data_IF_667040026660
#
_entry.id   IF_667040026660
#
_cell.length_a   1.000
_cell.length_b   1.000
_cell.length_c   1.000
_cell.angle_alpha   90.00
_cell.angle_beta   90.00
_cell.angle_gamma   90.00
#
_symmetry.space_group_name_H-M   'P 1'
#
loop_
_entity.id
_entity.type
_entity.pdbx_description
1 polymer ?
#
# COMPACT_ATOMS: atom_id res chain seq x y z
N UNK A 1 55.39 -79.52 -57.52
CA UNK A 1 55.97 -80.45 -56.95
C UNK A 1 55.64 -80.91 -55.88
N UNK A 2 54.65 -81.29 -55.13
CA UNK A 2 54.22 -81.35 -53.91
C UNK A 2 54.98 -82.52 -53.30
N UNK A 3 54.95 -82.13 -51.96
CA UNK A 3 55.64 -83.13 -50.34
C UNK A 3 55.70 -82.09 -49.32
N UNK A 4 54.79 -82.69 -48.68
CA UNK A 4 53.90 -84.02 -47.91
C UNK A 4 54.51 -84.17 -46.77
N UNK A 5 53.85 -84.64 -45.44
CA UNK A 5 53.50 -84.77 -44.01
C UNK A 5 53.49 -84.01 -43.35
N UNK A 6 53.01 -83.71 -41.94
CA UNK A 6 52.32 -84.86 -41.13
C UNK A 6 51.39 -84.36 -39.75
N UNK A 7 50.07 -84.27 -39.92
CA UNK A 7 49.60 -85.23 -38.99
C UNK A 7 49.66 -85.23 -37.37
N UNK A 8 49.28 -84.49 -36.61
CA UNK A 8 48.63 -85.51 -35.66
C UNK A 8 48.00 -84.41 -34.17
N UNK A 9 46.93 -84.27 -34.54
CA UNK A 9 45.68 -84.49 -34.14
C UNK A 9 46.24 -84.73 -32.11
N UNK A 10 44.65 -83.22 -31.63
CA UNK A 10 43.78 -84.16 -30.24
C UNK A 10 43.67 -83.12 -29.44
N UNK A 11 42.78 -82.43 -29.47
CA UNK A 11 41.80 -82.86 -28.55
C UNK A 11 40.30 -81.62 -28.13
N UNK A 12 39.44 -82.13 -28.52
CA UNK A 12 37.96 -81.92 -28.70
C UNK A 12 37.56 -80.59 -27.02
N UNK A 13 36.95 -79.55 -27.30
CA UNK A 13 36.15 -79.11 -26.40
C UNK A 13 34.99 -78.31 -26.82
N UNK A 14 33.73 -78.85 -27.09
CA UNK A 14 32.96 -78.48 -27.54
C UNK A 14 32.00 -77.30 -26.01
N UNK A 15 31.61 -76.64 -26.00
CA UNK A 15 31.18 -75.78 -24.71
C UNK A 15 29.62 -76.20 -24.61
N UNK A 16 29.13 -76.32 -23.64
CA UNK A 16 27.97 -76.45 -23.69
C UNK A 16 27.24 -75.74 -23.81
N UNK A 17 26.15 -75.14 -24.30
CA UNK A 17 25.00 -74.42 -24.68
C UNK A 17 24.61 -73.76 -23.60
N UNK A 18 24.79 -72.35 -23.24
CA UNK A 18 23.99 -71.74 -21.89
C UNK A 18 22.70 -71.05 -22.41
N UNK A 19 21.36 -71.96 -22.19
CA UNK A 19 20.06 -71.56 -22.01
C UNK A 19 19.37 -70.61 -21.98
N UNK A 20 18.58 -69.66 -22.83
CA UNK A 20 17.95 -68.38 -22.83
C UNK A 20 17.57 -68.14 -21.49
N UNK A 21 18.47 -67.00 -20.98
CA UNK A 21 17.69 -66.54 -19.41
C UNK A 21 16.59 -65.50 -20.11
N UNK A 22 15.94 -65.92 -19.41
CA UNK A 22 14.41 -65.21 -19.71
C UNK A 22 14.66 -63.36 -19.52
N UNK A 23 13.47 -62.61 -19.61
CA UNK A 23 13.27 -61.66 -20.16
C UNK A 23 12.92 -61.01 -18.15
N UNK A 24 14.18 -60.22 -17.55
CA UNK A 24 13.71 -60.01 -16.12
C UNK A 24 13.91 -58.77 -15.96
N UNK A 25 13.17 -57.89 -15.79
CA UNK A 25 12.75 -56.68 -15.00
C UNK A 25 13.57 -55.29 -15.37
N UNK A 26 12.74 -54.67 -15.50
CA UNK A 26 13.05 -53.25 -14.58
C UNK A 26 14.01 -52.34 -15.40
N UNK A 27 14.18 -50.75 -15.36
CA UNK A 27 12.22 -50.00 -15.56
C UNK A 27 12.56 -48.96 -16.25
N UNK A 28 11.13 -48.96 -17.31
CA UNK A 28 10.65 -47.46 -17.79
C UNK A 28 10.41 -46.97 -16.62
N UNK A 29 11.09 -46.26 -15.82
CA UNK A 29 11.01 -45.22 -14.61
C UNK A 29 11.79 -44.20 -14.26
N UNK A 30 13.28 -44.53 -15.00
CA UNK A 30 13.77 -43.12 -14.68
C UNK A 30 14.10 -41.92 -15.99
N UNK A 31 13.25 -41.56 -16.53
CA UNK A 31 13.34 -40.47 -17.30
C UNK A 31 12.30 -39.58 -17.12
N UNK A 32 11.52 -39.88 -16.43
CA UNK A 32 10.53 -38.80 -16.10
C UNK A 32 10.97 -37.87 -14.39
N UNK A 33 11.77 -38.82 -13.50
CA UNK A 33 12.49 -38.56 -12.56
C UNK A 33 13.42 -37.32 -12.85
N UNK A 34 14.11 -37.45 -13.82
CA UNK A 34 15.48 -36.80 -13.79
C UNK A 34 15.17 -34.99 -14.45
N UNK A 35 14.20 -34.94 -15.22
CA UNK A 35 13.54 -34.31 -15.66
C UNK A 35 12.80 -33.46 -14.41
N UNK A 36 11.85 -33.90 -13.66
CA UNK A 36 11.14 -33.62 -12.66
C UNK A 36 12.08 -32.96 -11.66
N UNK A 37 13.45 -33.28 -11.26
CA UNK A 37 14.36 -33.12 -10.85
C UNK A 37 15.55 -31.73 -10.69
N UNK A 38 15.57 -31.67 -12.49
CA UNK A 38 15.81 -30.33 -12.77
C UNK A 38 14.68 -29.15 -12.92
N UNK A 39 13.30 -29.69 -13.28
CA UNK A 39 12.50 -28.32 -12.87
C UNK A 39 11.99 -27.96 -11.51
N UNK A 40 12.22 -28.49 -10.66
CA UNK A 40 12.22 -28.51 -9.12
C UNK A 40 13.50 -27.39 -8.76
N UNK A 41 14.68 -28.12 -9.29
CA UNK A 41 15.45 -27.28 -8.88
C UNK A 41 15.41 -25.85 -9.97
N UNK A 42 14.99 -25.40 -11.05
CA UNK A 42 14.78 -23.83 -11.72
C UNK A 42 14.04 -23.65 -10.93
N UNK A 43 12.94 -23.98 -10.44
CA UNK A 43 11.78 -23.33 -9.35
C UNK A 43 12.14 -22.93 -8.45
N UNK A 44 13.07 -23.52 -7.52
CA UNK A 44 13.77 -22.93 -6.42
C UNK A 44 15.07 -21.94 -6.59
N UNK A 45 15.38 -22.23 -7.79
CA UNK A 45 16.45 -21.17 -8.10
C UNK A 45 15.58 -19.38 -8.60
N UNK A 46 14.53 -19.49 -9.25
CA UNK A 46 14.09 -18.55 -9.94
C UNK A 46 13.11 -17.79 -8.40
N UNK A 47 12.63 -18.45 -7.41
CA UNK A 47 12.35 -17.97 -5.89
C UNK A 47 13.10 -17.73 -5.24
N UNK A 48 14.31 -17.88 -4.90
CA UNK A 48 15.52 -17.44 -4.20
C UNK A 48 16.01 -16.27 -4.79
N UNK A 49 16.11 -16.46 -6.29
CA UNK A 49 16.60 -14.86 -6.96
C UNK A 49 15.87 -14.26 -7.02
N UNK A 50 14.46 -14.52 -6.70
CA UNK A 50 13.50 -13.24 -6.47
C UNK A 50 13.20 -12.61 -5.42
N UNK A 51 13.48 -13.83 -3.85
CA UNK A 51 13.51 -13.32 -3.00
C UNK A 51 14.94 -12.77 -2.17
N UNK A 52 16.08 -13.29 -2.85
CA UNK A 52 17.31 -12.68 -2.53
C UNK A 52 17.29 -10.95 -3.10
N UNK A 53 16.56 -10.70 -4.74
CA UNK A 53 16.34 -9.57 -5.03
C UNK A 53 15.30 -8.53 -4.60
N UNK A 54 14.21 -9.21 -3.82
CA UNK A 54 13.77 -8.55 -3.21
C UNK A 54 13.91 -7.90 -1.63
N UNK A 55 14.83 -8.78 -1.03
CA UNK A 55 15.43 -8.59 -0.22
C UNK A 55 16.53 -7.72 0.20
N UNK A 56 17.60 -7.53 -1.23
CA UNK A 56 18.60 -6.35 -1.13
C UNK A 56 17.80 -5.27 -1.93
N UNK A 57 16.68 -5.50 -2.33
CA UNK A 57 15.89 -4.37 -3.16
C UNK A 57 15.52 -3.44 -1.86
N UNK A 58 14.76 -4.11 -1.32
CA UNK A 58 14.25 -3.66 0.01
C UNK A 58 15.16 -2.94 1.18
N UNK A 59 16.55 -3.67 1.14
CA UNK A 59 17.38 -3.24 2.41
C UNK A 59 18.41 -2.15 1.64
N UNK A 60 18.44 -1.75 0.23
CA UNK A 60 18.75 -0.80 0.09
C UNK A 60 18.05 0.49 -0.26
N UNK A 61 16.71 0.43 -0.31
CA UNK A 61 16.34 0.98 0.00
C UNK A 61 15.43 1.71 1.38
N UNK A 62 15.99 0.76 1.85
CA UNK A 62 15.71 1.27 3.60
C UNK A 62 16.62 2.01 4.19
N UNK A 63 17.61 2.18 3.57
CA UNK A 63 18.58 2.73 4.07
C UNK A 63 18.92 4.30 3.68
N UNK A 64 17.83 4.78 2.50
CA UNK A 64 17.53 6.21 2.31
C UNK A 64 16.26 6.93 2.74
N UNK A 65 15.15 5.60 3.14
CA UNK A 65 14.31 5.65 3.67
C UNK A 65 14.22 5.98 4.89
N UNK A 66 15.45 6.26 5.91
CA UNK A 66 15.51 7.03 7.39
C UNK A 66 15.98 8.50 6.80
N UNK A 67 16.31 8.97 5.96
CA UNK A 67 16.62 10.43 6.15
C UNK A 67 15.49 10.65 6.12
N UNK A 68 13.99 10.49 5.21
CA UNK A 68 12.89 11.40 5.34
C UNK A 68 11.87 10.78 6.50
N UNK A 69 12.25 9.76 7.09
CA UNK A 69 11.89 9.60 8.91
C UNK A 69 11.89 10.38 9.66
N UNK A 70 12.88 11.44 9.50
CA UNK A 70 13.36 12.07 10.83
C UNK A 70 12.63 13.56 10.41
N UNK A 71 12.54 14.02 9.20
CA UNK A 71 11.79 15.24 8.56
C UNK A 71 10.15 15.04 9.24
N UNK A 72 9.51 13.51 9.46
CA UNK A 72 8.28 13.44 9.44
C UNK A 72 8.17 13.40 10.51
N UNK A 73 9.54 13.03 11.75
CA UNK A 73 9.18 12.94 13.15
C UNK A 73 9.00 14.71 13.70
N UNK A 74 9.97 15.00 12.75
CA UNK A 74 10.02 17.09 13.47
C UNK A 74 8.57 17.40 12.97
N UNK A 75 8.34 16.96 12.07
CA UNK A 75 6.77 17.75 11.11
C UNK A 75 5.66 17.06 11.56
N UNK A 76 5.90 16.05 12.44
CA UNK A 76 4.56 14.98 13.27
C UNK A 76 4.23 16.21 14.06
N UNK A 77 3.28 17.13 13.83
CA UNK A 77 2.55 17.87 15.06
C UNK A 77 2.41 17.18 16.66
N UNK A 78 2.65 17.14 17.32
CA UNK A 78 2.65 16.70 18.82
C UNK A 78 1.15 17.48 18.82
N UNK A 79 -0.19 16.79 18.22
CA UNK A 79 -0.78 16.85 18.21
C UNK A 79 -1.34 16.05 20.02
N UNK A 80 -0.51 15.72 20.36
CA UNK A 80 -0.53 15.09 22.21
C UNK A 80 -0.72 16.31 23.06
N UNK A 81 -0.20 17.47 22.69
CA UNK A 81 0.02 18.24 24.35
C UNK A 81 -0.69 19.76 23.30
N UNK A 82 -1.60 20.25 22.65
CA UNK A 82 -2.42 21.26 22.34
C UNK A 82 -3.45 21.01 23.41
N UNK A 83 -3.15 21.97 24.58
CA UNK A 83 -4.28 21.88 25.66
C UNK A 83 -5.77 22.33 24.43
N UNK A 84 -6.70 21.28 24.37
CA UNK A 84 -8.09 21.22 23.92
C UNK A 84 -8.39 22.60 24.50
N UNK A 85 -8.30 23.86 24.57
CA UNK A 85 -8.18 25.00 24.48
C UNK A 85 -9.13 25.05 23.39
N UNK A 86 -10.36 25.08 22.98
CA UNK A 86 -10.46 24.99 21.48
C UNK A 86 -10.70 26.94 21.26
N UNK A 87 -9.93 26.65 20.42
CA UNK A 87 -9.59 28.79 20.09
C UNK A 87 -11.04 28.89 19.27
N UNK A 88 -11.76 30.22 20.36
CA UNK A 88 -12.91 30.48 19.77
C UNK A 88 -12.84 31.96 19.34
N UNK A 89 -12.94 31.77 18.18
CA UNK A 89 -13.50 33.48 17.39
C UNK A 89 -15.09 33.91 16.88
N UNK A 90 -15.40 34.57 17.88
CA UNK A 90 -16.46 35.28 17.44
C UNK A 90 -16.11 36.45 16.16
N UNK A 91 -17.06 36.37 15.05
CA UNK A 91 -16.92 37.07 13.79
C UNK A 91 -18.14 37.79 13.51
N UNK A 92 -17.57 38.94 12.72
CA UNK A 92 -19.26 38.94 12.12
C UNK A 92 -18.97 39.00 10.77
N UNK A 93 -20.09 38.87 9.95
CA UNK A 93 -19.96 38.59 8.62
C UNK A 93 -22.12 38.89 7.95
N UNK A 94 -21.77 38.62 6.31
CA UNK A 94 -22.83 38.97 5.62
C UNK A 94 -22.67 37.67 5.05
N UNK A 95 -24.57 37.06 5.47
CA UNK A 95 -24.60 35.53 4.75
C UNK A 95 -24.22 35.42 2.84
N UNK A 96 -24.01 35.42 1.96
CA UNK A 96 -23.46 35.33 0.76
C UNK A 96 -25.05 34.20 0.36
N UNK A 97 -24.13 32.53 0.34
CA UNK A 97 -25.09 31.64 0.34
C UNK A 97 -25.13 30.30 1.39
N UNK A 98 -26.75 29.97 1.80
CA UNK A 98 -26.77 29.38 2.43
C UNK A 98 -27.30 27.54 2.18
N UNK A 99 -26.18 26.37 1.97
CA UNK A 99 -26.89 25.34 1.43
C UNK A 99 -26.42 24.31 2.12
N UNK A 100 -28.27 24.29 2.86
CA UNK A 100 -28.12 22.85 3.70
C UNK A 100 -28.05 21.92 3.35
N UNK A 101 -28.70 21.28 1.76
CA UNK A 101 -28.05 20.56 0.99
C UNK A 101 -27.06 19.85 0.93
N UNK A 102 -25.60 20.28 1.11
CA UNK A 102 -23.94 20.09 1.60
C UNK A 102 -23.72 20.32 2.95
N UNK A 103 -24.25 20.93 3.81
CA UNK A 103 -24.14 21.40 4.91
C UNK A 103 -23.45 22.34 5.05
N UNK A 104 -23.53 23.70 4.53
CA UNK A 104 -22.55 24.77 4.16
C UNK A 104 -22.92 25.73 4.23
N UNK A 105 -22.62 26.87 4.51
CA UNK A 105 -22.83 28.08 4.76
C UNK A 105 -21.42 29.07 4.29
N UNK A 106 -22.01 30.07 3.32
CA UNK A 106 -21.00 30.57 2.51
C UNK A 106 -21.34 32.13 3.44
N UNK A 107 -20.37 32.77 3.75
CA UNK A 107 -20.38 34.05 4.10
C UNK A 107 -19.07 34.90 3.81
N UNK A 108 -19.20 35.93 4.00
CA UNK A 108 -18.45 37.06 3.88
C UNK A 108 -17.79 37.51 4.93
N UNK A 109 -17.07 37.65 5.60
CA UNK A 109 -16.99 37.50 7.30
C UNK A 109 -15.34 38.75 7.20
N UNK A 110 -15.94 39.23 8.15
CA UNK A 110 -14.73 40.55 8.90
C UNK A 110 -13.28 39.58 8.87
N UNK A 111 -12.66 40.43 9.10
CA UNK A 111 -11.49 40.51 9.89
C UNK A 111 -11.44 39.53 11.21
N UNK A 112 -10.26 38.23 10.76
CA UNK A 112 -10.91 37.32 12.14
C UNK A 112 -8.96 37.51 12.79
N UNK A 113 -8.86 38.13 13.54
CA UNK A 113 -7.52 38.54 13.92
C UNK A 113 -6.60 36.60 14.97
N UNK A 114 -5.61 36.72 13.78
CA UNK A 114 -4.67 35.46 14.30
C UNK A 114 -5.04 34.45 13.40
N UNK A 115 -6.55 34.52 12.23
CA UNK A 115 -6.58 33.07 11.79
C UNK A 115 -6.58 33.57 10.49
N UNK A 116 -7.37 34.64 9.92
CA UNK A 116 -7.59 34.74 8.26
C UNK A 116 -8.00 36.48 8.10
N UNK A 117 -7.93 37.15 6.95
CA UNK A 117 -8.71 38.12 7.00
C UNK A 117 -9.51 38.46 6.48
N UNK A 118 -10.09 39.49 6.04
CA UNK A 118 -11.79 39.53 5.63
C UNK A 118 -11.89 38.88 4.19
N UNK A 119 -13.19 38.14 4.01
CA UNK A 119 -12.95 36.78 2.29
C UNK A 119 -14.71 36.43 2.75
N UNK A 120 -14.53 35.87 1.37
CA UNK A 120 -16.40 34.79 1.50
C UNK A 120 -15.62 33.49 1.41
N UNK A 121 -16.09 32.53 2.30
CA UNK A 121 -15.47 31.53 2.27
C UNK A 121 -17.01 30.66 3.30
N UNK A 122 -16.60 29.49 2.51
CA UNK A 122 -17.70 28.25 3.07
C UNK A 122 -17.24 27.62 5.12
N UNK A 123 -17.99 28.04 5.77
CA UNK A 123 -17.94 27.21 7.10
C UNK A 123 -19.34 26.10 7.01
N UNK A 124 -18.73 25.15 7.51
CA UNK A 124 -19.61 23.97 8.31
C UNK A 124 -19.80 24.18 9.40
N UNK A 125 -21.24 23.61 10.00
CA UNK A 125 -21.88 24.33 11.14
C UNK A 125 -21.74 22.96 12.24
N UNK A 126 -21.84 22.82 13.13
CA UNK A 126 -21.21 21.66 13.98
C UNK A 126 -22.77 20.87 14.04
N UNK A 127 -23.96 21.78 14.17
CA UNK A 127 -25.18 21.50 14.10
C UNK A 127 -26.28 21.71 12.70
N UNK A 128 -26.58 20.91 11.90
CA UNK A 128 -27.14 21.71 10.46
C UNK A 128 -28.50 21.99 10.85
N UNK A 129 -29.22 22.50 12.33
CA UNK A 129 -30.28 23.25 12.62
C UNK A 129 -29.94 24.79 12.86
N UNK A 130 -28.57 24.64 13.07
CA UNK A 130 -27.82 26.54 13.17
C UNK A 130 -27.84 27.19 11.71
N UNK A 131 -28.22 26.43 10.37
CA UNK A 131 -28.55 26.92 9.38
C UNK A 131 -30.28 27.30 9.09
N UNK A 132 -31.29 27.33 9.77
CA UNK A 132 -32.24 27.76 9.74
C UNK A 132 -32.76 28.94 10.46
N UNK A 133 -33.76 29.31 9.23
CA UNK A 133 -34.07 30.71 9.85
C UNK A 133 -32.19 32.12 9.09
N UNK A 134 -31.82 31.51 8.49
CA UNK A 134 -30.53 32.35 8.18
C UNK A 134 -30.80 32.54 7.25
N UNK A 135 -30.98 34.01 6.42
CA UNK A 135 -31.23 34.26 4.65
C UNK A 135 -30.04 34.82 4.18
N UNK A 136 -30.05 34.61 3.30
CA UNK A 136 -28.58 35.44 2.38
C UNK A 136 -28.98 36.92 2.13
N UNK A 137 -27.86 37.59 2.37
CA UNK A 137 -27.72 39.30 2.45
C UNK A 137 -28.04 39.88 4.18
N UNK A 138 -28.14 38.57 5.12
CA UNK A 138 -28.63 38.94 6.66
C UNK A 138 -27.09 39.09 7.28
N UNK A 139 -27.11 40.02 7.80
CA UNK A 139 -25.44 40.33 8.55
C UNK A 139 -25.92 39.46 9.94
N UNK A 140 -24.67 38.95 10.28
CA UNK A 140 -24.57 37.47 11.41
C UNK A 140 -23.45 37.67 12.07
N UNK A 141 -23.53 37.37 13.24
CA UNK A 141 -22.53 37.66 14.43
C UNK A 141 -22.77 35.33 15.19
N UNK A 142 -21.18 34.98 14.31
CA UNK A 142 -21.22 33.89 14.49
C UNK A 142 -19.70 33.33 14.78
N UNK A 143 -19.88 32.46 15.50
CA UNK A 143 -18.91 31.73 16.52
C UNK A 143 -17.90 30.64 15.68
N UNK A 144 -16.52 30.57 15.48
CA UNK A 144 -15.85 29.54 14.75
C UNK A 144 -14.81 28.76 16.11
N UNK A 145 -14.73 27.58 16.10
CA UNK A 145 -14.08 26.91 16.78
C UNK A 145 -13.15 25.87 16.14
N UNK A 146 -11.80 25.95 16.45
CA UNK A 146 -10.56 25.08 16.32
C UNK A 146 -10.80 23.77 17.01
N UNK A 147 -11.54 22.71 15.85
CA UNK A 147 -11.01 21.37 16.37
C UNK A 147 -10.09 20.84 15.29
N UNK A 148 -9.44 20.41 16.70
CA UNK A 148 -8.38 19.18 15.97
C UNK A 148 -7.98 20.21 14.33
N UNK A 149 -8.16 20.20 13.12
CA UNK A 149 -7.62 20.99 11.55
C UNK A 149 -8.32 21.52 10.97
N UNK A 150 -9.94 21.65 11.59
CA UNK A 150 -11.03 22.06 11.13
C UNK A 150 -11.38 23.47 11.46
N UNK A 151 -12.31 24.22 11.02
CA UNK A 151 -12.91 25.39 12.06
C UNK A 151 -14.55 25.11 11.32
N UNK A 152 -15.04 25.31 13.14
CA UNK A 152 -16.34 24.11 13.01
C UNK A 152 -17.15 25.90 13.22
N UNK A 153 -18.30 25.77 12.42
CA UNK A 153 -19.47 26.99 13.44
C UNK A 153 -20.22 26.69 14.41
N UNK A 154 -20.27 26.94 15.44
CA UNK A 154 -20.80 26.64 16.51
C UNK A 154 -21.78 27.18 17.52
N UNK A 155 -22.11 28.25 16.70
CA UNK A 155 -23.41 29.22 17.04
C UNK A 155 -23.37 30.41 15.60
N UNK A 156 -24.82 30.79 15.15
CA UNK A 156 -25.00 32.11 14.48
C UNK A 156 -25.75 32.19 14.83
N UNK A 157 -26.22 33.66 15.12
CA UNK A 157 -26.78 34.81 15.68
C UNK A 157 -27.05 35.94 14.18
N UNK A 158 -28.54 35.95 13.97
CA UNK A 158 -28.74 37.22 12.98
C UNK A 158 -29.01 38.80 13.60
N UNK A 159 -27.97 39.49 13.34
CA UNK A 159 -27.98 40.78 13.54
C UNK A 159 -28.96 41.64 13.13
N UNK A 160 -29.87 41.81 13.85
CA UNK A 160 -31.14 42.74 13.42
C UNK A 160 -30.75 43.74 13.08
N UNK A 161 -30.84 44.34 11.66
CA UNK A 161 -30.14 45.97 11.42
C UNK A 161 -31.30 47.06 12.22
N UNK A 162 -30.79 48.13 12.68
CA UNK A 162 -31.78 48.95 13.25
C UNK A 162 -32.68 49.76 12.01
#
# INVERSE_FOLDING_TARGET
MDRGRATAERHRAVKPGKVRRACAGSPCALSGWRRAMRLYKVVILVNLALGVGFVFGSLWWSREVGRLRREVELARPITLTRPTGERRWSVRGIVRVVAPEINRIFIDHENIPGLMEAMTMAFEPADPTLLNGVTPGDRVRFTLQEQANRLILIGIETEAGP
#
